data_IF_643589355995
#
_entry.id   IF_643589355995
#
_cell.length_a   1.000
_cell.length_b   1.000
_cell.length_c   1.000
_cell.angle_alpha   90.00
_cell.angle_beta   90.00
_cell.angle_gamma   90.00
#
_symmetry.space_group_name_H-M   'P 1'
#
loop_
_entity.id
_entity.type
_entity.pdbx_description
1 polymer ?
#
# COMPACT_ATOMS: atom_id res chain seq x y z
N UNK A 1 -30.37 -39.56 -21.57
CA UNK A 1 -30.86 -39.94 -22.58
C UNK A 1 -30.54 -38.87 -24.24
N UNK A 2 -29.36 -39.48 -25.18
CA UNK A 2 -28.63 -39.06 -26.29
C UNK A 2 -27.75 -38.27 -26.29
N UNK A 3 -26.48 -38.60 -26.42
CA UNK A 3 -25.10 -37.86 -26.81
C UNK A 3 -25.51 -37.57 -28.50
N UNK A 4 -25.05 -36.39 -28.77
CA UNK A 4 -24.16 -36.17 -30.25
C UNK A 4 -22.65 -35.65 -30.32
N UNK A 5 -22.07 -36.46 -30.74
CA UNK A 5 -20.87 -36.31 -31.31
C UNK A 5 -20.62 -35.55 -32.98
N UNK A 6 -19.84 -34.83 -33.23
CA UNK A 6 -19.24 -35.26 -34.55
C UNK A 6 -18.43 -33.95 -34.13
N UNK A 7 -17.11 -34.00 -34.52
CA UNK A 7 -16.26 -34.47 -35.39
C UNK A 7 -16.07 -33.73 -36.34
N UNK A 8 -14.75 -32.96 -36.53
CA UNK A 8 -13.42 -32.91 -37.32
C UNK A 8 -14.01 -32.60 -38.36
N UNK A 9 -12.26 -31.84 -39.17
CA UNK A 9 -11.82 -32.07 -40.47
C UNK A 9 -10.61 -30.38 -40.72
N UNK A 10 -9.47 -31.10 -40.79
CA UNK A 10 -8.14 -30.09 -41.32
C UNK A 10 -8.24 -30.09 -42.57
N UNK A 11 -7.26 -28.79 -42.67
CA UNK A 11 -6.68 -28.65 -43.77
C UNK A 11 -5.61 -28.15 -44.15
N UNK A 12 -4.42 -28.69 -44.39
CA UNK A 12 -3.08 -28.51 -45.09
C UNK A 12 -3.34 -27.00 -45.98
N UNK A 13 -2.37 -27.01 -46.46
CA UNK A 13 -1.45 -26.50 -47.54
C UNK A 13 -0.34 -24.88 -47.35
N UNK A 14 0.59 -25.35 -46.99
CA UNK A 14 1.73 -25.65 -48.05
C UNK A 14 2.24 -24.27 -49.19
N UNK A 15 2.90 -23.91 -48.86
CA UNK A 15 4.51 -23.39 -49.70
C UNK A 15 4.80 -22.50 -51.14
N UNK A 16 5.11 -21.61 -50.04
CA UNK A 16 6.29 -21.43 -51.74
C UNK A 16 7.40 -20.88 -51.14
N UNK A 17 8.75 -21.06 -51.47
CA UNK A 17 10.11 -20.43 -51.47
C UNK A 17 9.97 -19.97 -52.61
N UNK A 18 11.17 -19.00 -52.59
CA UNK A 18 11.99 -18.18 -53.34
C UNK A 18 13.16 -17.75 -53.30
N UNK A 19 14.35 -18.52 -53.58
CA UNK A 19 15.76 -18.14 -53.44
C UNK A 19 16.02 -17.35 -54.71
N UNK A 20 17.19 -16.18 -53.68
CA UNK A 20 18.50 -15.96 -54.93
C UNK A 20 19.02 -14.32 -54.20
N UNK A 21 20.00 -14.77 -53.48
CA UNK A 21 21.82 -14.92 -53.87
C UNK A 21 22.36 -14.23 -54.34
N UNK A 22 23.77 -13.60 -53.50
CA UNK A 22 25.20 -13.70 -53.93
C UNK A 22 25.24 -12.04 -53.46
N UNK A 23 26.61 -11.34 -52.94
CA UNK A 23 27.73 -12.07 -52.92
C UNK A 23 28.44 -10.72 -51.93
N UNK A 24 29.54 -11.04 -50.77
CA UNK A 24 30.53 -11.76 -50.90
C UNK A 24 31.52 -9.91 -50.39
N UNK A 25 32.02 -10.33 -49.31
CA UNK A 25 33.54 -10.23 -48.85
C UNK A 25 33.39 -9.70 -47.19
N UNK A 26 34.39 -10.58 -46.67
CA UNK A 26 35.55 -10.57 -45.66
C UNK A 26 35.59 -9.39 -44.77
N UNK A 27 35.95 -9.19 -43.76
CA UNK A 27 37.29 -9.08 -42.74
C UNK A 27 36.81 -8.69 -41.78
N UNK A 28 36.89 -9.25 -40.67
CA UNK A 28 37.07 -9.28 -39.56
C UNK A 28 37.20 -8.01 -38.22
N UNK A 29 36.78 -9.10 -36.85
CA UNK A 29 36.93 -8.82 -35.46
C UNK A 29 36.44 -7.05 -35.22
N UNK A 30 35.49 -6.68 -34.21
CA UNK A 30 36.00 -6.37 -33.08
C UNK A 30 35.48 -6.89 -31.70
N UNK A 31 35.20 -7.05 -30.99
CA UNK A 31 34.38 -7.35 -29.41
C UNK A 31 34.35 -5.91 -29.03
N UNK A 32 32.80 -5.73 -28.84
CA UNK A 32 32.67 -4.77 -27.61
C UNK A 32 31.32 -4.64 -26.87
N UNK A 33 30.82 -5.04 -25.77
CA UNK A 33 29.97 -4.79 -24.93
C UNK A 33 29.60 -3.77 -24.92
N UNK A 34 28.25 -3.33 -25.44
CA UNK A 34 27.65 -2.50 -25.04
C UNK A 34 26.57 -2.50 -24.22
N UNK A 35 26.13 -2.11 -23.08
CA UNK A 35 25.42 -1.77 -22.05
C UNK A 35 23.91 -1.05 -22.67
N UNK A 36 22.72 -1.92 -22.58
CA UNK A 36 21.70 -0.65 -22.71
C UNK A 36 21.13 -0.45 -21.60
N UNK A 37 22.02 0.81 -21.66
CA UNK A 37 21.30 1.79 -20.40
C UNK A 37 20.44 2.26 -20.88
N UNK A 38 19.02 1.69 -20.42
CA UNK A 38 17.72 2.38 -20.31
C UNK A 38 17.91 3.64 -19.88
N UNK A 39 17.57 5.20 -20.22
CA UNK A 39 17.60 6.62 -20.10
C UNK A 39 16.31 6.34 -20.05
N UNK A 40 15.74 6.19 -18.88
CA UNK A 40 14.32 6.81 -18.87
C UNK A 40 14.19 8.27 -19.13
N UNK A 41 13.17 8.62 -20.02
CA UNK A 41 13.53 9.89 -20.24
C UNK A 41 12.41 10.84 -19.41
N UNK A 42 12.65 11.67 -18.86
CA UNK A 42 11.84 12.69 -17.87
C UNK A 42 10.76 13.38 -18.63
N UNK A 43 10.65 13.02 -19.54
CA UNK A 43 9.63 13.33 -20.95
C UNK A 43 8.59 12.43 -20.57
N UNK A 44 8.47 11.47 -19.91
CA UNK A 44 7.45 10.65 -19.80
C UNK A 44 6.18 10.26 -18.66
N UNK A 45 6.43 11.17 -17.71
CA UNK A 45 5.66 11.66 -16.84
C UNK A 45 5.28 12.39 -17.04
N UNK A 46 5.61 13.57 -17.51
CA UNK A 46 4.86 14.99 -18.01
C UNK A 46 3.80 14.64 -18.94
N UNK A 47 4.01 13.52 -19.60
CA UNK A 47 3.11 13.43 -21.28
C UNK A 47 1.95 12.37 -20.36
N UNK A 48 2.10 11.63 -19.38
CA UNK A 48 0.90 10.62 -18.83
C UNK A 48 -0.01 11.82 -17.90
N UNK A 49 0.67 12.40 -17.38
CA UNK A 49 0.38 13.42 -16.65
C UNK A 49 -1.27 14.16 -16.66
N UNK A 50 -0.84 14.53 -18.55
CA UNK A 50 -2.12 15.30 -19.18
C UNK A 50 -3.64 14.32 -19.61
N UNK A 51 -3.29 13.28 -19.23
CA UNK A 51 -4.31 12.51 -19.94
C UNK A 51 -5.08 11.51 -18.23
N UNK A 52 -4.32 12.08 -17.42
CA UNK A 52 -5.09 10.94 -15.70
C UNK A 52 -6.71 11.98 -15.81
N UNK A 53 -7.50 11.14 -15.82
CA UNK A 53 -8.71 11.68 -14.98
C UNK A 53 -9.04 11.40 -13.67
N UNK A 54 -9.32 12.58 -12.96
CA UNK A 54 -9.44 12.40 -11.80
C UNK A 54 -10.87 12.77 -11.05
N UNK A 55 -11.67 12.13 -10.04
CA UNK A 55 -12.58 12.77 -9.72
C UNK A 55 -13.36 14.11 -9.81
N UNK A 56 -12.27 14.97 -9.40
CA UNK A 56 -12.26 16.44 -9.53
C UNK A 56 -11.64 17.29 -10.24
N UNK A 57 -11.59 17.83 -11.45
CA UNK A 57 -10.74 18.10 -12.17
C UNK A 57 -9.19 19.05 -11.85
N UNK A 58 -8.64 18.82 -12.08
CA UNK A 58 -7.29 19.82 -11.53
C UNK A 58 -6.97 19.18 -9.56
N UNK A 59 -7.59 18.40 -9.65
CA UNK A 59 -7.07 17.90 -8.16
C UNK A 59 -7.03 16.38 -7.93
N UNK A 60 -6.58 15.72 -7.36
CA UNK A 60 -6.18 14.30 -6.77
C UNK A 60 -7.12 14.68 -5.54
N UNK A 61 -7.86 13.44 -5.40
CA UNK A 61 -8.60 13.39 -3.80
C UNK A 61 -8.19 12.02 -3.43
N UNK A 62 -7.16 12.39 -2.33
CA UNK A 62 -7.07 11.50 -1.96
C UNK A 62 -7.99 10.70 -0.25
N UNK A 63 -7.60 9.71 -0.42
CA UNK A 63 -8.75 9.49 0.99
C UNK A 63 -7.94 8.95 1.86
N UNK A 64 -8.62 8.89 3.11
CA UNK A 64 -7.18 8.08 4.44
C UNK A 64 -7.82 8.60 5.45
N UNK A 65 -7.25 7.61 6.62
CA UNK A 65 -7.75 8.01 7.84
C UNK A 65 -6.99 8.51 8.63
N UNK A 66 -7.04 9.48 9.15
CA UNK A 66 -6.32 10.48 10.35
C UNK A 66 -5.86 9.86 11.47
N UNK A 67 -5.80 9.00 11.91
CA UNK A 67 -6.07 8.13 13.09
C UNK A 67 -4.50 7.47 13.56
N UNK A 68 -3.71 7.52 12.18
CA UNK A 68 -2.59 6.53 12.24
C UNK A 68 -0.98 7.11 11.79
N UNK A 69 -0.34 7.95 13.52
CA UNK A 69 0.56 9.19 13.04
C UNK A 69 1.81 7.50 13.22
N UNK A 70 2.86 7.89 12.48
CA UNK A 70 3.50 9.08 11.53
C UNK A 70 3.07 9.01 10.02
N UNK A 71 2.00 7.76 9.92
CA UNK A 71 1.57 8.08 8.23
C UNK A 71 0.23 8.80 8.00
N UNK A 72 -0.93 9.20 8.68
CA UNK A 72 -1.57 10.48 8.54
C UNK A 72 -2.01 10.67 9.92
N UNK A 73 -2.25 12.04 10.34
CA UNK A 73 -2.66 12.05 11.36
C UNK A 73 -2.92 13.26 11.83
N UNK A 74 -3.84 13.79 12.10
CA UNK A 74 -4.15 15.65 12.85
C UNK A 74 -3.09 15.74 13.47
N UNK A 75 -2.91 17.06 13.21
CA UNK A 75 -2.14 18.34 13.89
C UNK A 75 -2.64 19.34 13.90
N UNK A 76 -3.57 20.13 14.56
CA UNK A 76 -4.60 20.94 14.42
C UNK A 76 -5.49 21.17 14.05
N UNK A 77 -5.63 21.69 12.80
CA UNK A 77 -6.90 21.55 11.75
C UNK A 77 -6.56 21.08 10.54
N UNK A 78 -5.24 20.78 10.65
CA UNK A 78 -4.49 20.05 9.34
C UNK A 78 -4.26 18.80 9.61
N UNK A 79 -4.02 17.55 8.29
CA UNK A 79 -4.23 16.41 8.20
C UNK A 79 -2.20 16.61 7.60
N UNK A 80 -1.25 15.63 8.30
CA UNK A 80 -0.08 15.69 7.91
C UNK A 80 0.29 14.27 8.32
N UNK A 81 1.98 13.79 7.71
CA UNK A 81 2.38 12.47 7.88
C UNK A 81 2.93 12.07 6.19
N UNK A 82 3.52 10.74 6.45
CA UNK A 82 4.37 10.04 5.64
C UNK A 82 3.67 10.02 3.95
N UNK A 83 2.30 9.39 4.49
CA UNK A 83 1.52 9.44 2.99
C UNK A 83 0.96 10.75 2.83
N UNK A 84 0.09 11.63 3.34
CA UNK A 84 -0.05 12.88 2.99
C UNK A 84 0.87 13.73 2.14
N UNK A 85 2.50 13.75 3.23
CA UNK A 85 3.47 14.38 1.32
C UNK A 85 4.31 13.40 0.86
N UNK A 86 3.76 12.25 0.78
CA UNK A 86 3.74 11.14 -0.66
C UNK A 86 2.79 11.73 -1.28
N UNK A 87 1.96 11.47 -1.33
CA UNK A 87 0.31 12.24 -2.13
C UNK A 87 0.76 13.62 -2.94
N UNK A 88 0.98 14.58 -1.88
CA UNK A 88 1.37 15.49 -2.27
C UNK A 88 2.20 15.74 -3.50
N UNK A 89 3.71 14.95 -3.26
CA UNK A 89 4.48 15.52 -4.16
C UNK A 89 3.93 14.38 -4.90
N UNK A 90 3.47 13.46 -5.19
CA UNK A 90 2.81 12.80 -6.31
C UNK A 90 1.81 14.02 -7.40
N UNK A 91 0.84 14.15 -6.70
CA UNK A 91 0.13 15.56 -7.22
C UNK A 91 0.55 16.49 -7.86
N UNK A 92 1.56 17.44 -6.99
CA UNK A 92 2.76 17.93 -7.66
C UNK A 92 2.96 17.63 -8.96
N UNK A 93 3.53 16.45 -9.14
CA UNK A 93 4.63 15.71 -10.21
C UNK A 93 3.34 15.45 -11.42
N UNK A 94 1.87 15.50 -11.08
CA UNK A 94 0.84 14.92 -11.96
C UNK A 94 0.73 16.48 -12.56
N UNK A 95 0.52 17.60 -11.78
CA UNK A 95 0.40 19.27 -11.54
C UNK A 95 -1.13 19.10 -11.00
N UNK A 96 -1.50 18.23 -10.61
CA UNK A 96 -2.82 18.64 -9.57
C UNK A 96 -2.28 19.01 -8.19
N UNK A 97 -3.69 19.70 -7.69
CA UNK A 97 -3.71 20.24 -6.83
C UNK A 97 -4.61 18.42 -5.52
N UNK A 98 -3.55 18.29 -4.74
CA UNK A 98 -3.99 17.42 -3.54
C UNK A 98 -5.06 18.03 -2.44
N UNK A 99 -6.21 16.60 -2.56
CA UNK A 99 -7.74 17.29 -1.64
C UNK A 99 -7.29 16.06 -0.73
N UNK A 100 -7.51 15.98 0.34
CA UNK A 100 -7.99 15.41 1.21
C UNK A 100 -8.81 15.03 2.26
N UNK A 101 -9.66 13.68 1.95
CA UNK A 101 -11.05 13.06 2.55
C UNK A 101 -10.07 12.00 3.51
N UNK A 102 -10.51 12.79 5.01
CA UNK A 102 -10.68 11.63 6.40
C UNK A 102 -11.90 11.05 6.08
N UNK A 103 -11.59 9.46 6.60
CA UNK A 103 -12.80 8.71 7.04
C UNK A 103 -12.44 7.68 7.67
N UNK A 104 -13.60 7.10 8.34
CA UNK A 104 -13.15 5.73 9.33
C UNK A 104 -12.11 4.45 7.90
N UNK A 105 -11.34 3.94 8.84
CA UNK A 105 -10.40 3.24 8.27
C UNK A 105 -11.13 1.72 7.21
N UNK A 106 -12.03 1.46 7.76
CA UNK A 106 -13.11 0.61 6.83
C UNK A 106 -13.78 0.90 5.60
N UNK A 107 -14.17 2.50 5.79
CA UNK A 107 -14.86 3.07 4.42
C UNK A 107 -14.12 3.44 3.48
N UNK A 108 -12.46 3.30 3.58
CA UNK A 108 -11.70 4.18 2.58
C UNK A 108 -11.88 3.07 0.88
N UNK A 109 -11.58 1.69 1.11
CA UNK A 109 -12.06 0.62 0.30
C UNK A 109 -13.21 1.29 -0.48
N UNK A 110 -14.40 1.48 0.16
CA UNK A 110 -15.57 2.12 -0.64
C UNK A 110 -15.68 3.25 -0.71
N UNK A 111 -14.70 4.12 -0.55
CA UNK A 111 -15.21 5.40 -1.23
C UNK A 111 -14.11 5.30 -3.00
N UNK A 112 -12.79 4.84 -2.86
CA UNK A 112 -12.62 4.44 -3.72
C UNK A 112 -12.92 4.05 -4.88
N UNK A 113 -13.56 2.70 -4.83
CA UNK A 113 -14.61 1.91 -5.51
C UNK A 113 -15.84 2.30 -5.90
N UNK A 114 -16.34 3.39 -5.09
CA UNK A 114 -17.55 4.01 -5.66
C UNK A 114 -17.11 5.24 -6.95
N UNK A 115 -15.77 5.43 -6.43
CA UNK A 115 -15.29 7.12 -7.39
C UNK A 115 -15.56 7.96 -6.39
N UNK A 116 -15.52 8.65 -5.25
CA UNK A 116 -15.47 9.23 -4.68
C UNK A 116 -14.07 9.52 -4.31
N UNK A 117 -13.20 9.08 -4.38
CA UNK A 117 -11.52 9.35 -4.33
C UNK A 117 -11.21 8.68 -5.49
N UNK A 118 -9.79 9.78 -5.68
CA UNK A 118 -9.10 8.86 -6.89
C UNK A 118 -8.24 7.78 -5.93
N UNK A 119 -7.65 7.99 -4.82
CA UNK A 119 -6.78 6.98 -4.18
C UNK A 119 -6.71 6.74 -3.06
N UNK A 120 -6.41 5.87 -2.28
CA UNK A 120 -6.15 5.90 -1.00
C UNK A 120 -4.72 5.74 -0.28
N UNK A 121 -4.51 6.00 0.16
CA UNK A 121 -3.46 6.46 1.20
C UNK A 121 -3.29 5.99 2.53
N UNK A 122 -2.96 5.32 3.53
CA UNK A 122 -3.74 5.13 4.43
C UNK A 122 -2.57 3.55 5.44
N UNK A 123 -1.47 3.95 5.53
CA UNK A 123 -0.70 2.64 5.94
C UNK A 123 -0.97 1.45 5.16
N UNK A 124 -1.95 1.58 3.68
CA UNK A 124 -2.16 0.39 3.16
C UNK A 124 -1.60 -0.90 3.03
N UNK A 125 -2.08 -1.85 3.47
CA UNK A 125 -0.96 -2.51 3.42
C UNK A 125 -1.65 -3.93 1.69
N UNK A 126 -1.02 -4.17 1.13
CA UNK A 126 -1.03 -5.13 -0.25
C UNK A 126 -1.41 -5.98 0.11
N UNK A 127 -3.17 -6.68 -0.07
CA UNK A 127 -3.33 -7.89 0.65
C UNK A 127 -4.24 -8.62 -0.77
N UNK A 128 -4.08 -9.69 -1.43
CA UNK A 128 -4.92 -10.15 -1.77
C UNK A 128 -6.33 -10.44 -1.83
N UNK A 129 -7.30 -10.08 -0.80
CA UNK A 129 -8.75 -9.40 -0.55
C UNK A 129 -8.64 -8.31 -1.30
N UNK A 130 -7.63 -7.15 -1.12
CA UNK A 130 -7.99 -6.14 -1.20
C UNK A 130 -7.47 -5.69 -2.98
N UNK A 131 -6.70 -6.33 -3.19
CA UNK A 131 -6.47 -6.97 -4.55
C UNK A 131 -7.40 -7.22 -5.91
N UNK A 132 -9.11 -7.51 -5.42
CA UNK A 132 -10.45 -7.93 -5.61
C UNK A 132 -10.76 -6.71 -6.54
N UNK A 133 -10.68 -5.53 -5.13
CA UNK A 133 -11.75 -4.20 -5.45
C UNK A 133 -10.90 -3.44 -5.86
N UNK A 134 -8.93 -3.32 -5.66
CA UNK A 134 -8.30 -2.00 -5.54
C UNK A 134 -7.31 -2.70 -6.85
N UNK A 135 -5.76 -1.85 -7.25
CA UNK A 135 -4.91 -1.87 -7.80
C UNK A 135 -4.16 -1.10 -6.96
N UNK A 136 -3.32 -1.17 -6.83
CA UNK A 136 -2.20 -0.92 -6.17
C UNK A 136 -0.67 -0.39 -6.69
N UNK A 137 -0.35 0.18 -6.23
CA UNK A 137 0.92 0.93 -6.84
C UNK A 137 2.26 0.26 -6.52
N UNK A 138 3.71 0.56 -6.42
CA UNK A 138 4.95 0.03 -5.94
C UNK A 138 4.96 0.02 -4.24
N UNK A 139 5.21 -0.64 -4.08
CA UNK A 139 5.21 -0.35 -2.32
C UNK A 139 6.34 0.93 -2.10
N UNK A 140 5.84 1.21 -1.34
CA UNK A 140 6.68 2.80 -0.28
C UNK A 140 6.81 2.72 0.51
N UNK A 141 6.58 1.76 1.35
CA UNK A 141 7.17 1.64 2.97
C UNK A 141 6.90 -0.48 3.26
N UNK A 142 7.87 -0.11 4.04
CA UNK A 142 8.00 -1.45 4.61
C UNK A 142 7.02 -1.48 6.53
N UNK A 143 6.96 -2.23 6.91
CA UNK A 143 6.13 -1.96 8.28
C UNK A 143 6.29 -3.51 8.89
N UNK A 144 5.70 -3.01 10.18
CA UNK A 144 5.75 -4.35 10.94
C UNK A 144 4.47 -4.41 12.01
N UNK A 145 3.55 -5.43 12.07
CA UNK A 145 2.74 -5.54 12.84
C UNK A 145 3.28 -5.74 14.47
N UNK A 146 2.85 -5.23 15.38
CA UNK A 146 3.86 -5.54 16.99
C UNK A 146 2.45 -5.60 17.62
N UNK A 147 2.66 -6.17 18.84
CA UNK A 147 1.95 -6.55 20.14
C UNK A 147 1.98 -5.32 21.11
N UNK A 148 1.20 -4.60 21.79
CA UNK A 148 0.97 -3.49 22.68
C UNK A 148 0.63 -4.77 23.74
N UNK A 149 0.97 -4.48 24.71
CA UNK A 149 0.62 -4.64 25.82
C UNK A 149 0.59 -4.10 27.55
N UNK A 150 -0.08 -3.95 28.69
CA UNK A 150 0.27 -3.36 29.58
C UNK A 150 2.19 -4.02 30.25
N UNK A 151 2.80 -2.80 31.05
CA UNK A 151 3.86 -2.69 31.62
C UNK A 151 3.67 -4.29 32.50
N UNK A 152 2.49 -4.33 33.32
CA UNK A 152 2.66 -5.74 34.32
C UNK A 152 2.36 -7.22 33.57
N UNK A 153 2.17 -7.04 32.02
CA UNK A 153 1.89 -7.89 31.21
C UNK A 153 3.09 -9.45 31.30
N UNK A 154 2.57 -10.84 31.35
CA UNK A 154 3.72 -11.51 31.46
C UNK A 154 3.65 -11.86 29.62
N UNK A 155 2.39 -11.66 28.97
CA UNK A 155 2.47 -12.20 27.79
C UNK A 155 4.00 -11.29 27.13
N UNK A 156 4.84 -12.49 25.77
CA UNK A 156 6.00 -12.09 25.10
C UNK A 156 5.67 -12.74 23.56
N UNK A 157 4.78 -13.19 23.28
CA UNK A 157 4.29 -12.89 21.93
C UNK A 157 3.12 -13.22 21.41
N UNK A 158 2.60 -14.14 19.75
CA UNK A 158 1.73 -14.18 18.89
C UNK A 158 1.11 -15.46 20.09
N UNK A 159 1.56 -16.58 20.54
CA UNK A 159 1.18 -17.47 21.18
C UNK A 159 0.64 -17.62 22.02
N UNK A 160 0.61 -16.60 23.04
CA UNK A 160 -0.03 -15.94 24.26
C UNK A 160 -0.82 -15.45 24.41
N UNK A 161 -1.33 -14.92 23.42
CA UNK A 161 -2.57 -14.35 22.53
C UNK A 161 -3.74 -15.16 22.76
N UNK A 162 -4.06 -16.44 22.48
CA UNK A 162 -4.78 -17.75 22.87
C UNK A 162 -5.46 -17.76 23.91
N UNK A 163 -6.69 -17.38 24.04
CA UNK A 163 -7.83 -17.13 24.83
C UNK A 163 -8.06 -15.70 25.26
N UNK A 164 -7.44 -14.62 24.61
CA UNK A 164 -7.06 -13.16 25.14
C UNK A 164 -8.15 -12.37 24.41
N UNK A 165 -8.53 -11.21 25.14
CA UNK A 165 -8.85 -10.41 24.36
C UNK A 165 -8.17 -9.64 23.56
N UNK A 166 -7.99 -8.89 22.46
CA UNK A 166 -7.19 -8.56 21.25
C UNK A 166 -8.02 -7.53 20.79
N UNK A 167 -7.42 -6.34 21.09
CA UNK A 167 -8.28 -4.92 20.26
C UNK A 167 -7.13 -4.78 19.00
N UNK A 168 -8.14 -4.44 17.96
CA UNK A 168 -7.59 -3.81 16.50
C UNK A 168 -8.71 -2.87 15.83
N UNK A 169 -7.70 -2.45 15.29
CA UNK A 169 -9.09 -1.18 14.65
C UNK A 169 -9.61 -1.83 13.17
N UNK A 170 -10.89 -1.78 13.22
CA UNK A 170 -11.36 -2.33 12.22
C UNK A 170 -11.17 -1.91 10.79
N UNK A 171 -11.22 -3.08 10.27
CA UNK A 171 -10.72 -3.13 8.42
C UNK A 171 -9.29 -3.66 8.61
N UNK A 172 -8.65 -2.96 9.18
CA UNK A 172 -7.14 -3.81 9.33
C UNK A 172 -6.35 -5.03 8.80
N UNK A 173 -5.20 -5.21 8.79
CA UNK A 173 -4.78 -6.33 8.28
C UNK A 173 -4.62 -6.71 9.63
N UNK A 174 -4.63 -6.77 10.99
CA UNK A 174 -4.39 -6.54 12.52
C UNK A 174 -6.38 -7.51 12.83
N UNK A 175 -7.03 -6.67 12.55
CA UNK A 175 -8.34 -7.31 12.54
C UNK A 175 -8.52 -8.83 11.48
N UNK A 176 -8.23 -9.14 10.46
CA UNK A 176 -8.66 -9.93 9.60
C UNK A 176 -7.30 -10.83 10.07
N UNK A 177 -6.48 -10.28 10.67
CA UNK A 177 -5.01 -11.54 10.74
C UNK A 177 -5.68 -12.63 12.17
N UNK A 178 -5.98 -11.51 13.20
CA UNK A 178 -6.30 -11.63 14.39
C UNK A 178 -7.59 -12.51 14.63
N UNK A 179 -8.66 -12.13 13.85
CA UNK A 179 -9.77 -13.30 13.31
C UNK A 179 -9.92 -13.81 12.85
N UNK A 180 -8.74 -14.40 11.87
CA UNK A 180 -8.05 -15.69 11.10
C UNK A 180 -7.42 -17.19 12.68
N UNK A 181 -6.63 -16.28 13.22
CA UNK A 181 -5.61 -16.65 14.03
C UNK A 181 -6.65 -17.14 15.39
N UNK A 182 -7.10 -16.26 15.76
CA UNK A 182 -7.71 -16.44 17.08
C UNK A 182 -9.73 -16.85 17.19
N UNK A 183 -10.23 -16.24 16.23
CA UNK A 183 -11.25 -16.38 16.18
C UNK A 183 -12.13 -15.08 16.58
N UNK A 184 -13.15 -14.64 16.06
CA UNK A 184 -14.20 -13.15 16.20
C UNK A 184 -13.91 -13.21 17.60
N UNK A 185 -14.97 -14.25 18.71
CA UNK A 185 -14.63 -13.94 19.63
C UNK A 185 -13.46 -12.97 20.32
N UNK A 186 -12.02 -13.97 20.14
CA UNK A 186 -11.41 -12.64 20.94
C UNK A 186 -10.98 -11.41 20.09
N UNK A 187 -11.63 -11.28 19.12
CA UNK A 187 -11.27 -9.83 18.96
C UNK A 187 -12.39 -8.77 19.00
N UNK A 188 -11.77 -7.76 19.67
CA UNK A 188 -12.65 -6.31 19.87
C UNK A 188 -12.04 -5.17 18.95
N UNK A 189 -12.99 -4.81 18.29
CA UNK A 189 -13.18 -3.92 17.28
C UNK A 189 -13.15 -2.29 17.68
N UNK A 190 -12.23 -1.55 17.31
CA UNK A 190 -12.11 -0.20 17.50
C UNK A 190 -12.42 0.74 16.28
N UNK A 191 -13.10 1.53 16.37
CA UNK A 191 -13.43 2.76 15.26
C UNK A 191 -11.73 3.76 15.00
N UNK A 192 -11.13 3.26 16.14
CA UNK A 192 -9.43 4.24 15.92
C UNK A 192 -8.53 3.11 17.07
N UNK A 193 -7.09 3.13 16.53
CA UNK A 193 -6.42 2.25 16.95
C UNK A 193 -6.00 2.76 18.87
N UNK A 194 -6.43 3.96 18.80
CA UNK A 194 -5.81 5.19 20.34
C UNK A 194 -7.26 4.60 20.98
N UNK A 195 -8.09 4.05 20.82
CA UNK A 195 -9.67 3.29 21.73
C UNK A 195 -9.21 1.76 22.37
N UNK A 196 -8.72 1.36 21.00
CA UNK A 196 -8.00 0.12 21.45
C UNK A 196 -7.05 0.35 22.97
N UNK A 197 -5.95 1.34 22.38
CA UNK A 197 -4.66 1.24 23.78
C UNK A 197 -5.93 1.86 24.80
N UNK A 198 -6.61 3.04 24.89
CA UNK A 198 -7.34 3.31 26.21
C UNK A 198 -8.07 2.10 26.76
N UNK A 199 -8.80 1.09 25.98
CA UNK A 199 -9.02 0.02 26.25
C UNK A 199 -8.37 -1.15 27.07
N UNK A 200 -7.13 -0.85 26.36
CA UNK A 200 -5.85 -2.19 27.50
C UNK A 200 -5.00 -1.27 28.44
N UNK A 201 -4.88 0.10 28.65
CA UNK A 201 -5.02 0.67 30.17
C UNK A 201 -5.88 0.38 31.16
N UNK A 202 -7.29 0.78 30.19
CA UNK A 202 -8.59 0.21 31.50
C UNK A 202 -8.51 -1.40 31.86
N UNK A 203 -7.61 -2.31 31.34
CA UNK A 203 -7.98 -3.80 31.56
C UNK A 203 -9.15 -4.16 30.92
N UNK A 204 -9.62 -3.79 29.72
CA UNK A 204 -10.92 -4.12 29.07
C UNK A 204 -10.77 -5.19 28.34
N UNK A 205 -8.91 -5.63 27.68
CA UNK A 205 -8.44 -6.03 26.60
C UNK A 205 -7.30 -6.47 27.13
N UNK A 206 -6.58 -7.78 26.61
CA UNK A 206 -5.36 -7.89 27.21
C UNK A 206 -4.31 -7.46 26.25
N UNK A 207 -4.31 -7.60 24.90
CA UNK A 207 -3.53 -6.64 24.02
C UNK A 207 -3.75 -6.29 23.22
N UNK A 208 -3.13 -4.92 22.05
CA UNK A 208 -3.30 -4.27 21.02
C UNK A 208 -2.69 -4.94 19.96
N UNK A 209 -2.75 -5.03 18.79
CA UNK A 209 -2.32 -5.37 17.25
C UNK A 209 -2.16 -4.01 16.42
N UNK A 210 -1.21 -3.33 16.17
CA UNK A 210 -0.80 -2.57 15.34
C UNK A 210 0.22 -2.32 14.90
N UNK A 211 0.33 -1.20 13.51
CA UNK A 211 2.01 -1.20 13.11
C UNK A 211 2.57 -0.61 14.33
N UNK A 212 3.94 -1.23 13.90
CA UNK A 212 5.10 -0.76 14.81
C UNK A 212 5.30 0.36 14.78
N UNK A 213 5.66 1.73 13.76
CA UNK A 213 5.78 3.26 14.39
C UNK A 213 4.56 3.42 15.25
N UNK A 214 3.75 3.43 14.83
CA UNK A 214 2.11 3.70 15.41
C UNK A 214 2.06 3.34 16.50
N UNK A 215 2.60 1.96 17.07
CA UNK A 215 2.84 1.65 18.34
C UNK A 215 3.67 1.86 19.69
N UNK A 216 4.92 2.55 18.98
CA UNK A 216 6.33 3.20 19.17
C UNK A 216 5.52 4.83 19.53
N UNK A 217 4.71 5.32 19.14
CA UNK A 217 4.13 6.36 19.48
C UNK A 217 3.25 6.69 20.94
N UNK A 218 2.30 5.43 20.10
CA UNK A 218 1.61 4.86 21.42
C UNK A 218 2.18 4.77 22.99
N UNK A 219 3.32 3.93 22.28
CA UNK A 219 4.16 4.17 24.14
C UNK A 219 5.05 5.28 24.79
N UNK A 220 5.19 6.09 23.77
CA UNK A 220 5.30 7.18 24.47
C UNK A 220 4.64 8.07 24.77
N UNK A 221 3.47 8.17 24.38
CA UNK A 221 2.31 9.11 24.39
C UNK A 221 1.54 8.23 26.17
N UNK A 222 1.55 7.06 26.26
CA UNK A 222 0.73 6.55 26.96
C UNK A 222 1.31 5.34 28.18
N UNK A 223 1.26 5.97 29.21
CA UNK A 223 2.06 5.18 30.19
C UNK A 223 1.70 4.09 30.60
N UNK A 224 2.11 3.39 30.88
CA UNK A 224 1.81 1.89 31.34
C UNK A 224 1.40 0.97 30.35
N UNK A 225 1.95 1.14 29.21
CA UNK A 225 2.08 0.16 28.45
C UNK A 225 3.06 -0.02 27.18
N UNK A 226 3.86 -1.14 27.32
CA UNK A 226 4.58 -1.40 26.11
C UNK A 226 4.53 -2.31 25.15
N UNK A 227 5.42 -2.44 23.92
CA UNK A 227 5.65 -2.79 22.57
C UNK A 227 5.98 -4.51 22.99
N UNK A 228 5.75 -5.37 22.53
CA UNK A 228 6.70 -6.77 22.45
C UNK A 228 7.58 -6.79 21.36
N UNK A 229 8.74 -7.80 21.92
CA UNK A 229 10.11 -7.27 20.85
C UNK A 229 9.26 -7.94 19.48
N UNK A 230 8.70 -9.22 19.71
CA UNK A 230 8.51 -9.95 18.10
C UNK A 230 7.27 -9.62 18.08
N UNK A 231 7.16 -9.09 16.25
CA UNK A 231 7.02 -8.63 15.42
C UNK A 231 5.49 -9.93 15.35
N UNK A 232 4.60 -9.15 15.44
CA UNK A 232 3.18 -10.24 15.06
C UNK A 232 2.88 -10.52 13.62
N UNK A 233 3.38 -9.37 12.09
CA UNK A 233 3.70 -10.19 10.84
C UNK A 233 4.40 -8.90 10.62
N UNK A 234 4.76 -8.99 9.06
CA UNK A 234 5.27 -8.07 8.39
C UNK A 234 4.50 -7.32 7.31
N UNK A 235 4.86 -6.52 7.17
CA UNK A 235 3.29 -5.76 5.86
C UNK A 235 4.45 -4.50 4.79
N UNK A 236 3.63 -4.29 3.93
CA UNK A 236 3.98 -3.73 2.65
C UNK A 236 3.11 -2.56 2.39
N UNK A 237 3.14 -1.01 2.60
CA UNK A 237 2.21 0.02 1.80
C UNK A 237 2.17 0.21 0.49
N UNK A 238 1.25 0.28 0.20
CA UNK A 238 1.11 0.81 -1.54
C UNK A 238 -0.19 1.68 -1.19
N UNK A 239 -0.17 2.80 -2.23
CA UNK A 239 -1.13 3.72 -2.29
C UNK A 239 -1.62 2.80 -3.72
N UNK A 240 -3.56 2.58 -2.76
CA UNK A 240 -4.64 2.45 -3.57
C UNK A 240 -5.19 2.94 -4.78
N UNK A 241 -5.35 2.68 -5.87
CA UNK A 241 -6.39 3.10 -6.83
C UNK A 241 -7.85 2.10 -7.20
N UNK A 242 -8.36 2.45 -8.25
CA UNK A 242 -10.15 2.12 -8.31
C UNK A 242 -9.38 0.72 -9.20
N UNK A 243 -9.95 -0.07 -9.00
CA UNK A 243 -9.51 -1.30 -9.82
C UNK A 243 -9.87 -0.73 -11.37
N UNK A 244 -8.88 -1.24 -12.27
CA UNK A 244 -8.90 -0.69 -13.58
C UNK A 244 -8.70 0.19 -14.24
N UNK A 245 -8.20 1.17 -13.06
CA UNK A 245 -7.72 2.78 -13.33
C UNK A 245 -6.42 2.42 -13.82
N UNK A 246 -6.18 2.15 -14.80
CA UNK A 246 -4.59 1.55 -15.40
C UNK A 246 -3.81 3.04 -15.69
N UNK A 247 -4.39 4.44 -15.91
CA UNK A 247 -4.36 5.33 -16.49
C UNK A 247 -3.12 6.28 -14.88
N UNK A 248 -4.27 6.51 -14.10
CA UNK A 248 -3.72 7.00 -13.09
C UNK A 248 -3.19 5.87 -11.97
N UNK A 249 -2.74 4.59 -11.73
CA UNK A 249 -2.09 3.84 -11.13
C UNK A 249 -0.56 3.85 -12.09
N UNK A 250 -0.11 4.46 -13.46
CA UNK A 250 1.14 4.27 -14.01
C UNK A 250 1.63 5.80 -13.93
N UNK A 251 0.13 6.71 -13.59
CA UNK A 251 0.88 8.07 -13.19
C UNK A 251 1.42 8.30 -12.24
N UNK A 252 1.33 7.19 -11.03
CA UNK A 252 1.02 7.21 -9.51
C UNK A 252 2.52 6.72 -9.52
N UNK A 253 2.88 5.31 -9.99
CA UNK A 253 4.03 4.47 -10.21
C UNK A 253 5.27 5.64 -10.89
N UNK A 254 5.14 6.04 -12.21
CA UNK A 254 6.00 7.09 -12.04
C UNK A 254 6.68 7.91 -11.16
N UNK A 255 5.77 8.67 -10.65
CA UNK A 255 5.84 9.63 -9.81
C UNK A 255 6.49 9.02 -8.24
N UNK A 256 6.22 7.77 -8.26
CA UNK A 256 6.92 7.12 -7.15
C UNK A 256 8.00 6.89 -7.56
N UNK A 257 8.65 6.59 -8.62
CA UNK A 257 9.82 6.07 -9.19
C UNK A 257 10.74 7.31 -8.87
N UNK A 258 10.57 8.39 -9.80
CA UNK A 258 11.01 9.52 -9.55
C UNK A 258 11.52 9.80 -8.07
N UNK A 259 10.58 10.02 -7.12
CA UNK A 259 10.48 10.54 -5.99
C UNK A 259 11.58 9.43 -5.00
N UNK A 260 11.49 8.32 -5.73
CA UNK A 260 12.09 7.25 -4.91
C UNK A 260 14.07 7.74 -5.72
N UNK A 261 14.29 8.34 -6.91
CA UNK A 261 15.47 7.95 -7.41
C UNK A 261 16.20 9.81 -7.28
N UNK A 262 15.38 10.17 -6.83
CA UNK A 262 15.64 11.63 -5.80
C UNK A 262 16.25 11.68 -4.90
N UNK A 263 15.65 10.56 -3.71
CA UNK A 263 15.49 10.48 -2.57
C UNK A 263 14.70 11.01 -1.33
N UNK A 264 13.39 11.63 -2.26
CA UNK A 264 12.50 12.29 -1.68
C UNK A 264 11.44 11.30 -1.00
N UNK A 265 11.58 10.11 -0.96
CA UNK A 265 10.59 9.22 -0.02
C UNK A 265 11.07 9.22 1.30
N UNK A 266 12.23 8.59 1.30
CA UNK A 266 13.86 8.67 2.20
C UNK A 266 13.78 9.98 3.23
N UNK A 267 13.35 11.31 1.98
CA UNK A 267 13.59 12.37 2.85
C UNK A 267 12.05 12.63 4.34
N UNK A 268 11.56 12.56 3.41
CA UNK A 268 10.22 12.32 3.63
C UNK A 268 9.64 12.00 4.66
N UNK A 269 10.04 10.11 5.00
CA UNK A 269 10.46 8.98 6.08
C UNK A 269 10.70 9.49 7.23
N UNK A 270 12.28 9.78 6.94
CA UNK A 270 13.13 10.56 7.56
C UNK A 270 12.57 11.79 8.49
N UNK A 271 11.93 12.82 8.14
CA UNK A 271 10.98 14.24 8.80
C UNK A 271 10.28 12.96 9.94
N UNK A 272 9.58 12.17 9.63
CA UNK A 272 8.73 12.00 10.68
C UNK A 272 9.04 10.91 11.84
N UNK A 273 10.50 9.99 11.43
CA UNK A 273 10.40 8.77 12.15
C UNK A 273 12.02 8.99 12.69
N UNK A 274 12.22 10.33 12.23
CA UNK A 274 14.05 10.80 13.65
C UNK A 274 13.29 10.57 15.09
N UNK A 275 13.88 10.14 15.87
CA UNK A 275 13.73 10.72 17.42
C UNK A 275 14.18 11.85 17.46
N UNK A 276 13.74 12.90 18.09
CA UNK A 276 14.07 13.69 18.76
C UNK A 276 15.44 13.66 19.54
#
# INVERSE_FOLDING_TARGET
MKLKKVALAAAIGLMCMALMACGGKKSEESSAAAGSESSVSSGSVAADAAKVKTVSAGKLTMVTNAEFPPYEYHEGNDIKGIDVEICQAVAEKLGLKLEIEDVAFDAIIPEVTSGKADLAAAGMTVTEDRKQNMDFSDTYASAKQLILVKDDSTLTGKDDLKGKKIGVQQGTTSDLMSTEDFGDDAVVRFSKSMEAVQALTQGKIDAVIVDSQTAEQFVKEVPGIKALDASYSDESYAIGVKKGNTELLNAVNGALSELKSEGKLDEIAAKYTKAE
#
